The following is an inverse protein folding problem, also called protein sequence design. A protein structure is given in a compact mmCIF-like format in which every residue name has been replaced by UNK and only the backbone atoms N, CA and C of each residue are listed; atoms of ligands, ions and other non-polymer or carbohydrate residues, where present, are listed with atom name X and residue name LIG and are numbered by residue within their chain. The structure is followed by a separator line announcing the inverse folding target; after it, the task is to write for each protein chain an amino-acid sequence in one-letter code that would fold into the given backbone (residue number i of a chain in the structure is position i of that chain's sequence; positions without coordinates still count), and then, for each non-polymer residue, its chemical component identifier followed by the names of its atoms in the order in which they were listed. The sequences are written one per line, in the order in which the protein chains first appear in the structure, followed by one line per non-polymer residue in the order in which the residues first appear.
data_IF_040222032239
#
_entry.id   IF_040222032239
#
_cell.length_a   1.000
_cell.length_b   1.000
_cell.length_c   1.000
_cell.angle_alpha   90.00
_cell.angle_beta   90.00
_cell.angle_gamma   90.00
#
_symmetry.space_group_name_H-M   'P 1'
#
loop_
_entity.id
_entity.type
_entity.pdbx_description
1 polymer ?
#
# COMPACT_ATOMS: atom_id res chain seq x y z
N UNK A 1 2.16 30.51 -3.68
CA UNK A 1 1.65 29.69 -3.17
C UNK A 1 0.11 28.94 -4.24
N UNK A 2 0.60 27.57 -4.63
CA UNK A 2 -0.29 27.02 -5.55
C UNK A 2 -1.82 26.81 -5.55
N UNK A 3 -2.49 27.06 -6.25
CA UNK A 3 -4.01 27.59 -6.07
C UNK A 3 -4.17 25.94 -5.25
N UNK A 4 -3.58 25.08 -5.52
CA UNK A 4 -4.48 23.51 -5.01
C UNK A 4 -4.15 23.56 -3.49
N UNK A 5 -3.05 23.98 -2.78
CA UNK A 5 -2.51 23.83 -1.71
C UNK A 5 -3.82 25.07 -0.88
N UNK A 6 -4.31 26.66 -1.76
CA UNK A 6 -5.26 26.97 -1.21
C UNK A 6 -6.31 26.27 -0.96
N UNK A 7 -6.21 25.58 -1.98
CA UNK A 7 -8.37 25.40 -2.38
C UNK A 7 -8.31 23.92 -1.34
N UNK A 8 -6.90 23.04 -0.86
CA UNK A 8 -7.15 21.71 0.08
C UNK A 8 -7.71 22.19 1.38
N UNK A 9 -6.81 23.43 1.93
CA UNK A 9 -6.34 24.47 3.41
C UNK A 9 -8.35 24.53 3.21
N UNK A 10 -9.09 25.41 2.27
CA UNK A 10 -10.08 25.89 2.24
C UNK A 10 -10.84 24.77 2.36
N UNK A 11 -10.94 23.35 2.19
CA UNK A 11 -11.99 22.30 2.43
C UNK A 11 -11.74 22.01 3.58
N UNK A 12 -10.64 21.43 3.53
CA UNK A 12 -10.17 20.96 5.48
C UNK A 12 -10.74 21.90 6.45
N UNK A 13 -10.53 23.45 6.19
CA UNK A 13 -11.18 23.95 7.17
C UNK A 13 -12.74 23.81 7.63
N UNK A 14 -13.26 23.00 6.77
CA UNK A 14 -15.01 22.70 6.73
C UNK A 14 -15.19 21.40 6.78
N UNK A 15 -14.15 21.02 7.29
CA UNK A 15 -14.21 19.90 8.20
C UNK A 15 -14.67 18.80 7.47
N UNK A 16 -14.18 18.63 6.49
CA UNK A 16 -14.82 17.62 5.00
C UNK A 16 -14.06 16.32 5.68
N UNK A 17 -14.93 14.68 6.12
CA UNK A 17 -14.58 13.46 5.93
C UNK A 17 -13.94 12.85 5.04
N UNK A 18 -14.30 13.16 3.88
CA UNK A 18 -14.00 12.34 2.19
C UNK A 18 -13.31 13.57 1.71
N UNK A 19 -12.22 13.36 1.03
CA UNK A 19 -11.33 13.52 0.01
C UNK A 19 -10.69 12.66 -1.11
N UNK A 20 -10.92 12.89 -2.28
CA UNK A 20 -10.36 12.45 -3.26
C UNK A 20 -9.66 13.65 -3.98
N UNK A 21 -8.41 13.39 -3.84
CA UNK A 21 -7.49 14.23 -4.99
C UNK A 21 -6.90 13.68 -6.27
N UNK A 22 -7.05 13.50 -7.55
CA UNK A 22 -6.26 13.36 -8.45
C UNK A 22 -5.69 14.42 -9.04
N UNK A 23 -4.45 14.12 -9.76
CA UNK A 23 -3.81 15.13 -10.52
C UNK A 23 -3.66 14.35 -12.00
N UNK A 24 -4.65 14.75 -12.47
CA UNK A 24 -4.32 14.35 -14.26
C UNK A 24 -2.95 14.71 -15.19
N UNK A 25 -1.95 15.76 -14.35
CA UNK A 25 -1.01 15.86 -14.84
C UNK A 25 -0.07 14.54 -14.68
N UNK A 26 1.15 14.69 -15.64
CA UNK A 26 2.26 13.69 -15.83
C UNK A 26 3.57 14.07 -14.80
N UNK A 27 3.35 15.43 -14.40
CA UNK A 27 4.56 15.93 -13.63
C UNK A 27 4.60 15.70 -12.06
N UNK A 28 3.76 14.74 -11.41
CA UNK A 28 3.56 14.50 -9.96
C UNK A 28 3.77 15.87 -9.45
N UNK A 29 2.49 16.89 -8.94
CA UNK A 29 2.50 17.70 -8.61
C UNK A 29 2.81 17.74 -6.85
N UNK A 30 3.18 18.84 -6.28
CA UNK A 30 3.90 18.10 -4.81
C UNK A 30 1.98 17.88 -3.97
N UNK A 31 2.16 16.95 -3.36
CA UNK A 31 0.95 16.87 -2.26
C UNK A 31 0.85 17.92 -1.16
N UNK A 32 -0.29 18.72 -1.20
CA UNK A 32 -0.15 19.80 0.30
C UNK A 32 -0.42 18.71 1.53
N UNK A 33 0.60 19.20 2.20
CA UNK A 33 1.00 18.52 3.44
C UNK A 33 0.01 18.65 4.32
N UNK A 34 -0.72 20.05 4.32
CA UNK A 34 -1.86 19.90 4.86
C UNK A 34 -2.90 19.01 5.23
N UNK A 35 -2.97 18.34 4.04
CA UNK A 35 -3.74 17.01 4.29
C UNK A 35 -3.70 16.08 5.23
N UNK A 36 -2.18 16.13 5.57
CA UNK A 36 -1.79 15.17 6.84
C UNK A 36 -1.95 15.13 8.16
N UNK A 37 -2.28 16.60 8.22
CA UNK A 37 -2.84 16.17 9.80
C UNK A 37 -4.25 16.99 9.85
N UNK A 38 -5.09 16.59 9.32
CA UNK A 38 -6.55 16.86 9.05
C UNK A 38 -7.26 15.43 10.23
N UNK A 39 -8.24 15.99 11.18
CA UNK A 39 -8.90 15.47 12.34
C UNK A 39 -9.65 14.91 12.07
N UNK A 40 -10.50 15.32 10.68
CA UNK A 40 -12.01 15.10 10.67
C UNK A 40 -11.99 14.01 9.23
N UNK A 41 -10.62 14.11 8.71
CA UNK A 41 -10.64 12.88 7.60
C UNK A 41 -10.58 11.30 7.80
N UNK A 42 -12.01 10.93 6.98
CA UNK A 42 -12.33 9.66 7.08
C UNK A 42 -11.92 8.77 6.03
N UNK A 43 -11.89 9.25 4.61
CA UNK A 43 -11.51 8.68 3.77
C UNK A 43 -10.98 9.25 3.01
N UNK A 44 -9.47 9.17 2.82
CA UNK A 44 -8.57 9.89 2.11
C UNK A 44 -8.18 9.01 0.83
N UNK A 45 -8.33 9.60 -0.71
CA UNK A 45 -8.19 8.87 -2.03
C UNK A 45 -7.03 10.14 -2.80
N UNK A 46 -5.66 9.47 -2.89
CA UNK A 46 -4.66 10.62 -3.47
C UNK A 46 -4.24 9.46 -5.10
N UNK A 47 -4.25 10.25 -6.23
CA UNK A 47 -3.49 9.58 -7.16
C UNK A 47 -3.06 10.88 -7.89
N UNK A 48 -1.64 10.15 -8.23
CA UNK A 48 -0.56 11.09 -9.45
C UNK A 48 0.00 12.65 -8.35
N UNK A 49 0.57 12.05 -7.16
CA UNK A 49 1.15 12.91 -6.70
C UNK A 49 2.70 12.32 -5.97
N UNK A 50 3.64 13.53 -6.06
CA UNK A 50 4.60 13.70 -5.44
C UNK A 50 4.09 13.89 -4.07
N UNK A 51 4.87 13.16 -2.85
CA UNK A 51 5.33 13.77 -1.64
C UNK A 51 6.55 13.55 -1.23
N UNK A 52 6.61 14.97 -1.19
CA UNK A 52 8.13 15.32 -0.35
C UNK A 52 8.86 14.88 0.89
N UNK A 53 9.76 14.94 1.44
CA UNK A 53 10.16 14.29 2.56
C UNK A 53 9.58 15.56 3.57
N UNK A 54 8.76 14.72 4.40
CA UNK A 54 8.23 15.54 6.05
C UNK A 54 8.69 15.58 6.49
N UNK A 55 9.33 17.01 7.61
CA UNK A 55 9.83 16.33 8.86
C UNK A 55 8.44 16.97 10.03
N UNK A 56 7.36 17.08 9.41
CA UNK A 56 6.40 17.32 10.29
C UNK A 56 5.30 16.33 10.69
N UNK A 57 5.22 15.68 11.83
CA UNK A 57 4.35 15.05 12.28
C UNK A 57 3.02 14.64 11.45
N UNK A 58 2.98 13.39 10.59
CA UNK A 58 1.49 13.02 9.90
C UNK A 58 0.19 12.31 11.05
N UNK A 59 -0.78 13.38 11.28
CA UNK A 59 -1.78 13.09 12.18
C UNK A 59 -2.89 12.83 11.30
N UNK A 60 -3.42 11.19 11.04
CA UNK A 60 -5.09 11.24 10.28
C UNK A 60 -5.34 10.70 11.52
N UNK A 61 -5.96 11.23 12.63
CA UNK A 61 -6.39 10.31 13.49
C UNK A 61 -7.65 9.83 13.53
N UNK A 62 -9.03 10.19 12.64
CA UNK A 62 -9.87 9.43 12.27
C UNK A 62 -10.05 8.49 10.47
N UNK A 63 -8.89 8.47 9.78
CA UNK A 63 -8.52 7.69 9.00
C UNK A 63 -8.94 6.68 9.12
N UNK A 64 -10.00 5.78 8.32
CA UNK A 64 -10.23 4.56 7.82
C UNK A 64 -9.94 3.63 6.54
N UNK A 65 -10.09 4.95 5.67
CA UNK A 65 -9.73 4.29 4.52
C UNK A 65 -8.91 5.61 3.65
N UNK A 66 -7.70 4.63 3.13
CA UNK A 66 -6.48 5.31 2.79
C UNK A 66 -6.27 4.56 1.48
N UNK A 67 -6.39 5.27 0.20
CA UNK A 67 -6.47 4.94 -1.27
C UNK A 67 -5.27 5.60 -1.99
N UNK A 68 -3.74 5.17 -2.09
CA UNK A 68 -2.86 5.82 -2.92
C UNK A 68 -2.41 5.03 -4.30
N UNK A 69 -3.16 5.97 -5.26
CA UNK A 69 -2.49 5.43 -6.88
C UNK A 69 -1.60 6.32 -7.48
N UNK A 70 -0.04 5.53 -7.75
CA UNK A 70 0.66 6.37 -8.60
C UNK A 70 1.22 7.29 -7.78
N UNK A 71 1.75 7.23 -6.83
CA UNK A 71 2.31 8.12 -5.94
C UNK A 71 4.26 8.04 -5.82
N UNK A 72 4.57 9.04 -5.78
CA UNK A 72 6.24 9.09 -5.59
C UNK A 72 6.23 9.49 -4.45
N UNK A 73 6.68 8.74 -3.46
CA UNK A 73 7.65 9.59 -2.44
C UNK A 73 9.42 9.23 -2.37
N UNK A 74 9.85 10.19 -1.49
CA UNK A 74 11.29 10.31 -1.76
C UNK A 74 11.92 9.17 -1.03
N UNK A 75 11.27 8.44 0.01
CA UNK A 75 11.34 7.59 1.02
C UNK A 75 11.17 6.69 1.60
N UNK A 76 10.83 5.13 1.60
CA UNK A 76 9.99 4.54 2.13
C UNK A 76 9.49 4.93 3.34
N UNK A 77 10.26 5.57 4.58
CA UNK A 77 9.65 6.04 5.48
C UNK A 77 8.63 6.75 5.76
N UNK A 78 8.58 7.74 4.35
CA UNK A 78 7.65 8.83 4.45
C UNK A 78 6.05 8.10 3.67
N UNK A 79 5.87 6.75 3.92
CA UNK A 79 4.79 6.17 3.31
C UNK A 79 5.07 5.13 4.32
N UNK A 80 5.55 4.91 5.57
CA UNK A 80 5.36 4.37 6.43
C UNK A 80 4.74 5.25 7.64
N UNK A 81 5.33 6.69 7.75
CA UNK A 81 4.67 7.68 8.67
C UNK A 81 3.52 8.29 8.10
N UNK A 82 2.59 7.93 6.84
CA UNK A 82 1.37 7.72 6.40
C UNK A 82 0.83 6.46 7.16
N UNK A 83 1.04 5.35 7.36
CA UNK A 83 0.01 4.97 7.97
C UNK A 83 0.65 5.24 9.27
N UNK A 84 1.17 5.19 9.93
CA UNK A 84 1.83 5.33 11.07
C UNK A 84 0.87 6.33 11.83
N UNK A 85 0.71 7.76 10.98
CA UNK A 85 0.01 8.77 11.55
C UNK A 85 -1.46 8.41 11.29
N UNK A 86 -2.42 7.35 10.92
CA UNK A 86 -3.39 6.68 10.46
C UNK A 86 -3.76 5.41 11.40
N UNK A 87 -4.35 5.35 12.71
CA UNK A 87 -4.24 4.27 13.70
C UNK A 87 -5.65 3.74 13.70
N UNK A 88 -6.49 4.59 13.09
CA UNK A 88 -7.67 3.66 13.08
C UNK A 88 -8.06 3.31 11.62
N UNK A 89 -7.04 2.98 10.90
CA UNK A 89 -7.29 2.62 9.40
C UNK A 89 -7.92 1.25 9.32
N UNK A 90 -8.58 1.04 8.62
CA UNK A 90 -9.64 -0.58 8.22
C UNK A 90 -9.29 -1.00 7.12
N UNK A 91 -9.47 0.37 5.87
CA UNK A 91 -9.61 -0.51 4.18
C UNK A 91 -7.90 0.53 3.83
N UNK A 92 -6.57 -0.43 3.17
CA UNK A 92 -5.33 0.27 2.52
C UNK A 92 -5.02 -0.04 1.20
N UNK A 93 -5.40 0.64 0.08
CA UNK A 93 -5.21 0.62 -1.32
C UNK A 93 -4.13 1.63 -1.33
N UNK A 94 -2.99 0.44 -2.14
CA UNK A 94 -1.45 0.95 -2.44
C UNK A 94 -1.54 0.49 -4.00
N UNK A 95 -1.11 1.09 -5.26
CA UNK A 95 -0.90 0.73 -6.49
C UNK A 95 -0.34 1.65 -6.79
N UNK A 96 0.72 1.18 -7.60
CA UNK A 96 1.98 1.62 -8.13
C UNK A 96 2.67 2.91 -7.72
N UNK A 97 3.10 2.44 -6.31
CA UNK A 97 3.63 3.12 -5.82
C UNK A 97 5.51 3.17 -6.15
N UNK A 98 6.59 4.35 -5.99
CA UNK A 98 7.77 4.92 -6.71
C UNK A 98 8.25 5.44 -4.90
N UNK A 99 9.52 5.17 -5.06
CA UNK A 99 10.47 5.32 -3.93
C UNK A 99 11.92 5.98 -4.72
N UNK A 100 11.97 7.13 -4.69
CA UNK A 100 13.17 7.99 -5.31
C UNK A 100 14.86 7.48 -5.11
N UNK A 101 14.83 7.29 -3.88
CA UNK A 101 16.52 6.54 -3.37
C UNK A 101 16.72 5.18 -2.44
N UNK A 102 17.38 4.79 -2.63
CA UNK A 102 18.19 3.50 -2.61
C UNK A 102 18.28 3.06 -0.85
N UNK A 103 18.49 4.03 -0.14
CA UNK A 103 18.89 3.92 0.93
C UNK A 103 17.18 3.86 1.97
N UNK A 104 16.57 4.13 1.43
CA UNK A 104 15.58 4.14 2.35
C UNK A 104 14.53 2.36 1.82
N UNK A 105 15.12 1.86 1.76
CA UNK A 105 14.38 0.34 1.44
C UNK A 105 14.06 -0.69 2.13
N UNK A 106 15.15 -0.88 3.32
CA UNK A 106 14.86 -1.40 4.54
C UNK A 106 14.02 -1.70 5.30
N UNK A 107 12.89 -2.46 5.10
CA UNK A 107 11.72 -3.18 5.93
C UNK A 107 12.27 -2.78 7.71
N UNK A 108 13.55 -3.20 7.63
CA UNK A 108 14.23 -3.49 9.40
C UNK A 108 13.65 -2.49 10.17
N UNK A 109 13.12 -1.03 10.01
CA UNK A 109 13.35 -0.34 10.72
C UNK A 109 11.73 -0.34 11.35
N UNK A 110 10.94 -1.17 9.89
CA UNK A 110 9.59 -1.11 10.00
C UNK A 110 8.82 -2.52 10.64
N UNK A 111 9.89 -3.72 10.93
CA UNK A 111 9.28 -4.84 11.09
C UNK A 111 8.79 -5.10 12.02
N UNK A 112 8.53 -4.36 13.04
CA UNK A 112 7.67 -4.74 14.18
C UNK A 112 6.29 -3.85 13.76
N UNK A 113 6.14 -2.73 13.02
CA UNK A 113 4.90 -2.03 12.83
C UNK A 113 4.05 -2.55 12.28
N UNK A 114 2.52 -2.18 12.62
CA UNK A 114 0.99 -2.97 12.93
C UNK A 114 -0.18 -1.88 12.91
N UNK A 115 -0.45 -2.62 11.70
CA UNK A 115 -2.02 -1.59 11.60
C UNK A 115 -3.05 -2.43 12.20
N UNK A 116 -2.89 -2.47 13.43
CA UNK A 116 -4.30 -3.15 14.20
C UNK A 116 -6.12 -3.49 13.57
N UNK A 117 -5.85 -2.34 13.22
CA UNK A 117 -7.72 -2.32 13.00
C UNK A 117 -7.46 -2.37 11.46
N UNK A 118 -6.74 -2.76 10.64
CA UNK A 118 -6.89 -3.33 9.13
C UNK A 118 -7.44 -4.42 8.96
N UNK A 119 -8.72 -4.24 8.26
CA UNK A 119 -9.54 -5.40 8.19
C UNK A 119 -9.28 -5.62 6.29
N UNK A 120 -8.91 -5.02 5.26
CA UNK A 120 -8.39 -5.19 3.93
C UNK A 120 -7.27 -4.35 3.55
N UNK A 121 -6.77 -5.41 2.85
CA UNK A 121 -5.67 -4.42 2.25
C UNK A 121 -5.13 -4.95 0.67
N UNK A 122 -4.95 -4.30 -0.36
CA UNK A 122 -4.60 -4.40 -1.39
C UNK A 122 -3.13 -3.52 -1.78
N UNK A 123 -2.03 -4.16 -2.18
CA UNK A 123 -0.63 -3.74 -1.91
C UNK A 123 -0.13 -4.05 -3.30
N UNK A 124 -0.08 -3.69 -4.14
CA UNK A 124 0.82 -3.33 -5.27
C UNK A 124 2.19 -2.49 -5.64
N UNK A 125 2.78 -2.70 -5.64
CA UNK A 125 4.16 -1.55 -5.06
C UNK A 125 4.90 -1.70 -6.42
N UNK A 126 4.58 -2.23 -7.43
CA UNK A 126 4.33 -2.69 -9.17
C UNK A 126 4.93 -1.25 -9.52
N UNK A 127 6.14 -0.61 -10.03
CA UNK A 127 6.11 0.93 -10.93
C UNK A 127 6.11 0.19 -12.54
N UNK A 128 4.46 0.36 -12.65
CA UNK A 128 4.49 0.39 -14.27
C UNK A 128 5.12 1.36 -15.24
N UNK A 129 5.67 3.21 -14.25
CA UNK A 129 6.32 3.99 -15.39
C UNK A 129 7.30 4.56 -15.28
N UNK A 130 8.61 3.88 -14.48
CA UNK A 130 9.87 4.85 -14.93
C UNK A 130 10.89 3.38 -15.32
N UNK A 131 10.82 3.91 -16.64
CA UNK A 131 12.12 3.79 -17.18
C UNK A 131 13.81 3.38 -17.03
N UNK A 132 13.90 4.16 -15.66
CA UNK A 132 15.45 3.99 -15.80
C UNK A 132 15.65 4.30 -13.71
N UNK A 133 15.11 4.03 -13.24
CA UNK A 133 15.93 4.49 -11.76
C UNK A 133 15.33 4.47 -10.49
N UNK A 134 14.16 3.66 -10.46
CA UNK A 134 13.37 3.06 -9.08
C UNK A 134 13.26 2.38 -8.46
N UNK A 135 13.32 2.21 -7.22
CA UNK A 135 13.86 0.66 -6.73
C UNK A 135 12.22 0.37 -6.47
N UNK A 136 12.12 -1.12 -5.77
CA UNK A 136 10.61 -1.57 -5.48
C UNK A 136 10.88 -1.28 -3.95
N UNK A 137 9.13 -0.87 -4.08
CA UNK A 137 8.90 -0.71 -2.55
C UNK A 137 8.90 -2.15 -1.76
N UNK A 138 10.08 -2.66 -0.82
CA UNK A 138 9.11 -3.87 0.22
C UNK A 138 7.95 -3.21 1.32
N UNK A 139 7.18 -4.10 1.49
CA UNK A 139 6.47 -3.57 2.65
C UNK A 139 5.88 -4.99 3.92
N UNK A 140 6.38 -4.11 4.83
CA UNK A 140 6.07 -5.28 5.91
C UNK A 140 5.21 -5.90 6.09
N UNK A 141 5.51 -7.47 5.90
CA UNK A 141 4.21 -8.10 5.92
C UNK A 141 3.53 -7.86 7.47
N UNK A 142 4.31 -7.64 8.30
CA UNK A 142 3.28 -7.88 9.46
C UNK A 142 2.69 -6.47 9.61
N UNK A 143 2.71 -5.57 9.10
CA UNK A 143 1.32 -4.46 8.64
C UNK A 143 0.50 -4.71 8.66
N UNK A 144 -0.05 -5.74 8.12
CA UNK A 144 -1.11 -6.28 7.44
C UNK A 144 -1.44 -8.02 7.92
N UNK A 145 -1.06 -8.31 9.18
CA UNK A 145 -1.14 -9.80 9.93
C UNK A 145 -2.79 -10.04 10.26
N UNK A 146 -3.62 -8.70 10.65
CA UNK A 146 -4.59 -8.88 11.07
C UNK A 146 -5.48 -8.84 9.90
N UNK A 147 -5.31 -8.87 8.96
CA UNK A 147 -6.70 -8.39 7.68
C UNK A 147 -7.50 -9.91 7.45
N UNK A 148 -8.79 -9.37 6.74
CA UNK A 148 -9.42 -10.91 6.05
C UNK A 148 -9.53 -10.98 4.72
N UNK A 149 -9.06 -9.91 4.47
CA UNK A 149 -9.09 -9.95 2.45
C UNK A 149 -7.44 -9.05 2.49
N UNK A 150 -6.64 -9.92 1.50
CA UNK A 150 -5.40 -9.40 1.53
C UNK A 150 -5.65 -9.49 0.29
N UNK A 151 -4.63 -8.23 -1.08
CA UNK A 151 -4.25 -8.28 -2.48
C UNK A 151 -2.98 -8.46 -2.18
N UNK A 152 -1.93 -9.10 -2.43
CA UNK A 152 -0.59 -8.90 -2.50
C UNK A 152 0.71 -9.04 -3.83
N UNK A 153 1.22 -8.62 -4.25
CA UNK A 153 2.49 -9.08 -5.51
C UNK A 153 3.32 -9.78 -4.93
N UNK A 154 3.22 -11.20 -5.58
CA UNK A 154 4.60 -12.04 -4.87
C UNK A 154 5.94 -11.43 -5.07
N UNK A 155 6.58 -10.55 -5.38
CA UNK A 155 7.92 -10.38 -5.60
C UNK A 155 7.83 -9.32 -4.28
N UNK A 156 6.96 -8.63 -3.83
CA UNK A 156 6.98 -8.00 -2.33
C UNK A 156 7.29 -8.79 -1.08
N UNK A 157 7.02 -10.48 -1.35
CA UNK A 157 6.89 -11.21 -0.08
C UNK A 157 8.56 -11.67 -0.10
N UNK A 158 9.46 -11.60 -1.20
CA UNK A 158 11.12 -11.98 -1.40
C UNK A 158 11.86 -10.80 -0.83
N UNK A 159 11.05 -9.95 -0.05
CA UNK A 159 11.89 -9.35 0.93
C UNK A 159 12.77 -9.96 1.94
N UNK A 160 13.84 -10.02 1.83
CA UNK A 160 15.08 -10.89 2.27
C UNK A 160 14.95 -10.75 3.70
N UNK A 161 14.46 -12.21 4.03
CA UNK A 161 14.73 -12.53 5.60
C UNK A 161 13.99 -12.01 6.65
N UNK A 162 12.56 -11.70 6.26
CA UNK A 162 11.64 -11.42 6.91
C UNK A 162 10.35 -12.27 7.52
N UNK A 163 10.32 -12.16 8.68
CA UNK A 163 9.42 -13.15 9.02
C UNK A 163 8.12 -13.13 8.79
N UNK A 164 7.11 -14.40 8.47
CA UNK A 164 6.15 -14.26 7.28
C UNK A 164 5.30 -14.43 8.72
N UNK A 165 4.02 -13.50 8.95
CA UNK A 165 3.40 -13.61 10.17
C UNK A 165 2.40 -14.11 9.90
N UNK A 166 1.84 -15.08 11.35
CA UNK A 166 0.69 -15.80 11.02
C UNK A 166 -0.15 -14.98 10.72
N UNK A 167 -1.14 -15.14 9.21
CA UNK A 167 -2.27 -14.33 9.67
C UNK A 167 -3.48 -15.13 9.80
N UNK A 168 -3.86 -14.74 11.17
CA UNK A 168 -4.99 -15.59 11.73
C UNK A 168 -6.29 -15.29 11.19
N UNK A 169 -6.54 -14.26 10.74
CA UNK A 169 -7.81 -13.87 10.12
C UNK A 169 -8.02 -14.15 8.79
N UNK A 170 -7.31 -14.05 7.78
CA UNK A 170 -6.89 -13.81 6.51
C UNK A 170 -7.86 -15.06 6.03
N UNK A 171 -8.88 -14.88 5.12
CA UNK A 171 -10.21 -15.64 4.97
C UNK A 171 -9.85 -15.66 3.23
N UNK A 172 -9.62 -14.43 2.78
CA UNK A 172 -9.30 -14.36 1.17
C UNK A 172 -7.95 -13.60 0.83
N UNK A 173 -7.19 -14.60 0.50
CA UNK A 173 -6.08 -13.83 -0.17
C UNK A 173 -5.64 -14.17 -1.77
N UNK A 174 -5.50 -13.07 -2.48
CA UNK A 174 -5.20 -12.81 -3.67
C UNK A 174 -3.84 -12.21 -4.01
N UNK A 175 -2.72 -13.40 -5.38
CA UNK A 175 -1.52 -12.93 -5.10
C UNK A 175 -1.65 -13.05 -6.60
N UNK A 176 -0.74 -11.59 -7.36
CA UNK A 176 -0.52 -11.55 -8.52
C UNK A 176 1.18 -11.64 -8.78
N UNK A 177 1.44 -12.44 -9.40
CA UNK A 177 3.01 -13.12 -9.92
C UNK A 177 3.49 -12.37 -11.40
N UNK A 178 3.82 -11.20 -11.35
CA UNK A 178 4.36 -10.28 -12.26
C UNK A 178 6.04 -10.68 -12.52
N UNK A 179 5.87 -11.97 -13.37
CA UNK A 179 6.92 -12.37 -13.72
C UNK A 179 7.45 -14.04 -14.10
N UNK A 180 8.27 -14.40 -14.92
CA UNK A 180 8.37 -15.42 -15.60
C UNK A 180 9.12 -16.79 -14.83
N UNK A 181 9.53 -16.32 -13.60
CA UNK A 181 10.19 -17.55 -12.63
C UNK A 181 10.01 -17.62 -11.40
N UNK A 182 8.50 -18.72 -11.31
CA UNK A 182 7.63 -18.46 -10.15
C UNK A 182 8.54 -18.89 -8.80
N UNK A 183 8.59 -18.51 -7.84
CA UNK A 183 8.86 -18.95 -6.26
C UNK A 183 7.30 -19.09 -5.80
N UNK A 184 6.89 -20.45 -6.53
CA UNK A 184 5.92 -21.31 -5.64
C UNK A 184 6.12 -21.75 -4.44
N UNK A 185 7.42 -22.02 -4.06
CA UNK A 185 7.90 -22.11 -2.85
C UNK A 185 7.13 -21.14 -1.79
N UNK A 186 7.66 -19.72 -2.24
CA UNK A 186 7.21 -18.81 -1.25
C UNK A 186 5.79 -18.79 -1.32
N UNK A 187 4.63 -19.01 -2.10
CA UNK A 187 3.53 -19.01 -2.37
C UNK A 187 3.03 -20.16 -1.01
N UNK A 188 3.60 -21.59 -0.99
CA UNK A 188 3.53 -22.52 -0.33
C UNK A 188 3.54 -22.05 1.38
N UNK A 189 5.26 -21.32 1.07
CA UNK A 189 5.48 -20.88 2.31
C UNK A 189 4.55 -20.21 3.26
N UNK A 190 3.65 -18.84 2.51
CA UNK A 190 2.77 -18.38 3.14
C UNK A 190 1.54 -18.78 3.41
N UNK A 191 1.13 -19.66 2.52
CA UNK A 191 -0.03 -20.37 3.07
C UNK A 191 0.31 -21.12 3.79
N UNK A 192 1.22 -22.05 4.39
CA UNK A 192 1.24 -22.66 5.84
C UNK A 192 0.97 -21.20 6.59
N UNK A 193 1.02 -20.33 6.37
CA UNK A 193 1.09 -19.09 7.87
C UNK A 193 -0.38 -18.89 7.67
N UNK A 194 -1.70 -19.50 7.26
CA UNK A 194 -3.34 -18.61 6.71
C UNK A 194 -3.88 -19.89 6.74
N UNK A 195 -4.14 -19.96 8.75
CA UNK A 195 -4.45 -21.71 8.39
C UNK A 195 -6.23 -21.06 8.18
N UNK A 196 -6.54 -19.95 7.88
CA UNK A 196 -8.47 -19.70 8.08
C UNK A 196 -8.89 -19.33 6.34
N UNK A 197 -7.91 -19.75 5.66
CA UNK A 197 -7.98 -19.29 4.00
C UNK A 197 -8.63 -20.12 3.25
N UNK A 198 -9.79 -19.65 2.95
CA UNK A 198 -11.14 -19.92 2.24
C UNK A 198 -10.96 -19.57 1.01
N UNK A 199 -10.58 -18.68 0.04
CA UNK A 199 -10.19 -18.17 -1.20
C UNK A 199 -9.05 -18.01 -1.73
N UNK A 200 -9.05 -18.46 -2.60
CA UNK A 200 -6.83 -18.12 -2.83
C UNK A 200 -7.03 -17.72 -5.05
N UNK A 201 -6.93 -16.45 -4.97
CA UNK A 201 -6.48 -16.17 -6.41
C UNK A 201 -5.47 -15.89 -6.43
N UNK A 202 -4.62 -16.45 -7.72
CA UNK A 202 -3.33 -17.07 -8.51
C UNK A 202 -3.65 -16.12 -9.84
N UNK A 203 -3.21 -14.54 -9.56
CA UNK A 203 -3.43 -14.02 -11.45
C UNK A 203 -1.50 -14.03 -11.87
N UNK A 204 -1.81 -14.38 -12.96
CA UNK A 204 -0.32 -14.10 -13.87
C UNK A 204 -0.50 -13.29 -14.90
N UNK A 205 -0.13 -12.35 -14.35
CA UNK A 205 0.11 -11.20 -15.32
C UNK A 205 1.36 -11.09 -16.48
N UNK A 206 1.06 -12.32 -17.57
CA UNK A 206 2.34 -12.21 -18.47
C UNK A 206 2.03 -10.75 -19.13
N UNK A 207 3.13 -10.18 -19.85
CA UNK A 207 2.88 -9.03 -20.27
C UNK A 207 2.29 -8.87 -21.72
N UNK A 208 1.62 -8.57 -21.60
CA UNK A 208 0.20 -7.95 -23.26
C UNK A 208 -1.16 -8.99 -22.94
N UNK A 209 -1.13 -10.58 -22.01
CA UNK A 209 -1.98 -10.80 -21.96
C UNK A 209 -2.56 -11.54 -20.40
N UNK A 210 -3.51 -11.50 -19.94
CA UNK A 210 -4.20 -12.24 -18.67
C UNK A 210 -4.40 -13.25 -18.84
N UNK A 211 -3.93 -13.98 -17.66
CA UNK A 211 -4.30 -15.42 -18.20
C UNK A 211 -4.65 -15.71 -16.58
N UNK A 212 -6.44 -15.89 -16.05
CA UNK A 212 -7.04 -15.71 -14.62
C UNK A 212 -6.56 -17.24 -14.43
N UNK A 213 -5.71 -17.96 -13.23
CA UNK A 213 -5.75 -19.16 -13.04
C UNK A 213 -6.44 -19.18 -12.27
N UNK A 214 -7.98 -19.22 -12.19
CA UNK A 214 -9.04 -19.66 -10.72
C UNK A 214 -8.78 -21.07 -10.45
N UNK A 215 -7.19 -20.69 -9.08
CA UNK A 215 -7.49 -22.12 -8.06
C UNK A 215 -8.25 -21.44 -7.16
N UNK A 216 -10.02 -21.92 -6.84
CA UNK A 216 -10.78 -21.84 -6.72
C UNK A 216 -10.41 -23.11 -5.50
N UNK A 217 -9.80 -22.89 -4.28
CA UNK A 217 -9.82 -23.88 -2.94
C UNK A 217 -10.90 -23.73 -2.27
N UNK A 218 -12.34 -24.95 -2.59
CA UNK A 218 -13.30 -24.83 -1.96
C UNK A 218 -12.90 -25.32 -0.80
N UNK A 219 -13.21 -25.59 0.65
CA UNK A 219 -12.92 -25.64 1.41
C UNK A 219 -13.57 -27.16 2.01
N UNK A 220 -12.77 -28.14 2.60
CA UNK A 220 -13.24 -29.01 3.56
C UNK A 220 -13.44 -28.21 5.17
#
# INVERSE_FOLDING_TARGET
MDSITNWVNFVLQRGVPYIYLSSGLWSYPELPLSILTCSTLVDLKIDRFRVKESFSPITLPSLKTLYLEHILFAKLRDLMLFLAGSPLLEDLFILDISIASEESLTCDEWKSFCLINLTKAFIDCYDFGFKCLQFRCCFPLKAVYNVSSLWLQIDQVNCHNDFIPTFHNLTKLDFDCCSLHYNWKLVVEVLKHCPKLQSLCLDEVCKGSSYLIYLLIAQS
#
